data_IF_017456479521
#
_entry.id   IF_017456479521
#
_cell.length_a   1.000
_cell.length_b   1.000
_cell.length_c   1.000
_cell.angle_alpha   90.00
_cell.angle_beta   90.00
_cell.angle_gamma   90.00
#
_symmetry.space_group_name_H-M   'P 1'
#
loop_
_entity.id
_entity.type
_entity.pdbx_description
1 polymer ?
#
# COMPACT_ATOMS: atom_id res chain seq x y z
N UNK A 1 13.82 14.25 -22.20
CA UNK A 1 13.20 12.59 -21.86
C UNK A 1 14.17 12.42 -20.76
N UNK A 2 14.16 13.48 -19.45
CA UNK A 2 14.99 13.02 -18.43
C UNK A 2 14.48 13.34 -17.09
N UNK A 3 12.99 12.94 -16.52
CA UNK A 3 12.60 13.11 -15.26
C UNK A 3 12.26 11.97 -14.38
N UNK A 4 12.30 10.95 -15.39
CA UNK A 4 11.61 9.82 -14.64
C UNK A 4 12.84 8.68 -14.06
N UNK A 5 14.13 9.03 -14.47
CA UNK A 5 15.27 8.40 -14.10
C UNK A 5 16.36 8.66 -12.95
N UNK A 6 15.42 8.94 -12.15
CA UNK A 6 15.99 9.90 -10.31
C UNK A 6 16.20 8.35 -9.47
N UNK A 7 17.18 7.60 -9.51
CA UNK A 7 17.37 6.33 -8.44
C UNK A 7 16.89 6.81 -6.75
N UNK A 8 16.12 7.85 -6.93
CA UNK A 8 16.02 8.17 -5.44
C UNK A 8 14.15 8.35 -5.12
N UNK A 9 13.85 7.73 -6.10
CA UNK A 9 11.47 7.99 -5.65
C UNK A 9 11.38 6.49 -6.52
N UNK A 10 11.48 5.39 -5.90
CA UNK A 10 10.52 4.35 -5.71
C UNK A 10 9.13 4.99 -5.88
N UNK A 11 8.47 5.76 -6.38
CA UNK A 11 6.83 6.46 -6.34
C UNK A 11 5.76 5.12 -6.38
N UNK A 12 5.78 5.56 -4.75
CA UNK A 12 4.37 4.24 -4.55
C UNK A 12 3.07 4.89 -4.46
N UNK A 13 1.97 4.88 -4.75
CA UNK A 13 0.63 5.09 -4.40
C UNK A 13 -0.36 4.23 -3.80
N UNK A 14 -0.97 4.77 -3.08
CA UNK A 14 -1.88 3.51 -2.51
C UNK A 14 -3.76 3.62 -2.31
N UNK A 15 -4.46 3.37 -2.80
CA UNK A 15 -5.97 3.31 -2.71
C UNK A 15 -6.20 2.61 -1.65
N UNK A 16 -7.54 3.90 -1.53
CA UNK A 16 -8.95 2.63 -0.65
C UNK A 16 -9.99 2.20 -1.54
N UNK A 17 -10.42 1.16 -1.03
CA UNK A 17 -11.79 0.54 -2.27
C UNK A 17 -12.84 1.42 -1.81
N UNK A 18 -13.21 2.14 -0.11
CA UNK A 18 -14.43 2.89 0.04
C UNK A 18 -13.68 3.95 0.71
N UNK A 19 -14.67 4.53 1.48
CA UNK A 19 -14.29 5.76 2.57
C UNK A 19 -13.50 5.40 3.79
N UNK A 20 -12.27 5.64 3.60
CA UNK A 20 -11.23 5.30 4.63
C UNK A 20 -11.57 5.25 6.01
N UNK A 21 -10.78 4.30 7.25
CA UNK A 21 -11.59 4.44 8.32
C UNK A 21 -10.44 5.56 9.23
N UNK A 22 -12.40 5.89 9.85
CA UNK A 22 -11.79 6.86 10.94
C UNK A 22 -11.80 7.17 12.06
N UNK A 23 -10.27 7.10 13.02
CA UNK A 23 -10.10 6.15 14.21
C UNK A 23 -10.10 7.86 15.22
N UNK A 24 -10.73 8.37 16.12
CA UNK A 24 -10.86 8.79 17.17
C UNK A 24 -9.80 8.64 18.61
N UNK A 25 -8.58 8.68 18.39
CA UNK A 25 -7.37 8.02 19.35
C UNK A 25 -6.64 8.68 20.54
N UNK A 26 -6.67 8.21 21.29
CA UNK A 26 -6.14 8.83 22.62
C UNK A 26 -4.45 8.58 22.85
N UNK A 27 -3.77 8.98 23.85
CA UNK A 27 -2.34 8.15 23.84
C UNK A 27 -2.52 7.22 25.17
N UNK A 28 -2.31 6.39 25.23
CA UNK A 28 -1.80 5.27 26.52
C UNK A 28 -3.24 4.28 26.16
N UNK A 29 -3.85 4.53 25.10
CA UNK A 29 -5.08 3.46 24.56
C UNK A 29 -3.94 2.08 23.69
N UNK A 30 -4.66 1.08 23.59
CA UNK A 30 -4.16 -0.44 23.35
C UNK A 30 -4.35 -0.88 22.37
N UNK A 31 -3.48 -1.61 21.71
CA UNK A 31 -4.25 -2.16 20.63
C UNK A 31 -3.17 -3.90 20.22
N UNK A 32 -3.94 -4.15 19.46
CA UNK A 32 -4.00 -5.83 19.35
C UNK A 32 -3.90 -5.65 17.60
N UNK A 33 -2.71 -6.64 17.03
CA UNK A 33 -2.33 -6.85 15.35
C UNK A 33 -2.73 -8.67 14.68
N UNK A 34 -3.48 -8.56 13.97
CA UNK A 34 -3.27 -10.31 13.99
C UNK A 34 -3.35 -9.88 12.26
N UNK A 35 -2.17 -10.53 11.75
CA UNK A 35 -2.13 -10.58 10.45
C UNK A 35 -2.23 -12.05 9.83
N UNK A 36 -3.23 -12.23 8.80
CA UNK A 36 -3.36 -12.94 7.71
C UNK A 36 -2.74 -13.19 6.51
N UNK A 37 -1.80 -14.17 6.37
CA UNK A 37 -1.13 -13.52 5.31
C UNK A 37 -1.16 -15.64 4.60
N UNK A 38 -2.10 -15.72 3.85
CA UNK A 38 -2.72 -17.19 3.23
C UNK A 38 -1.57 -17.44 2.11
N UNK A 39 -1.04 -16.00 1.40
CA UNK A 39 -0.15 -16.20 0.23
C UNK A 39 1.24 -16.36 0.80
N UNK A 40 1.59 -16.66 2.07
CA UNK A 40 2.93 -16.78 2.61
C UNK A 40 4.15 -15.60 2.27
N UNK A 41 3.40 -14.64 2.00
CA UNK A 41 4.56 -13.49 1.76
C UNK A 41 5.40 -13.30 2.41
N UNK A 42 6.74 -13.15 2.54
CA UNK A 42 7.67 -12.78 3.37
C UNK A 42 7.45 -12.08 3.99
N UNK A 43 6.84 -10.83 4.57
CA UNK A 43 6.66 -9.70 5.16
C UNK A 43 7.24 -9.61 6.48
N UNK A 44 7.40 -7.71 6.64
CA UNK A 44 7.94 -6.97 7.70
C UNK A 44 6.70 -5.93 8.13
N UNK A 45 5.04 -6.34 7.93
CA UNK A 45 4.44 -5.46 8.06
C UNK A 45 4.09 -5.61 9.22
N UNK A 46 3.48 -6.53 9.96
CA UNK A 46 3.18 -6.62 11.43
C UNK A 46 3.65 -5.44 12.35
N UNK A 47 5.05 -5.78 12.02
CA UNK A 47 5.92 -5.67 13.16
C UNK A 47 6.78 -4.19 13.13
N UNK A 48 6.80 -3.64 11.56
CA UNK A 48 7.08 -2.20 11.43
C UNK A 48 5.40 -1.51 11.54
N UNK A 49 4.69 -2.02 11.64
CA UNK A 49 3.27 -1.30 12.22
C UNK A 49 2.96 -0.92 13.35
N UNK A 50 3.61 -2.11 14.26
CA UNK A 50 3.71 -2.07 15.79
C UNK A 50 4.71 -0.94 16.02
N UNK A 51 5.56 -1.00 15.75
CA UNK A 51 6.64 0.00 15.91
C UNK A 51 5.92 1.37 15.63
N UNK A 52 4.96 1.78 14.56
CA UNK A 52 4.77 2.85 14.08
C UNK A 52 3.97 3.34 15.10
N UNK A 53 2.71 2.18 15.14
CA UNK A 53 1.70 2.78 16.63
C UNK A 53 1.94 2.81 17.72
N UNK A 54 3.32 2.35 18.04
CA UNK A 54 4.05 2.64 19.39
C UNK A 54 4.74 3.97 19.47
N UNK A 55 5.08 4.54 18.39
CA UNK A 55 5.95 5.78 18.72
C UNK A 55 4.54 6.98 17.96
N UNK A 56 3.76 6.48 17.88
CA UNK A 56 2.19 7.28 17.99
C UNK A 56 1.92 7.62 19.64
N UNK A 57 2.10 6.60 20.29
CA UNK A 57 1.58 6.73 21.73
C UNK A 57 0.73 5.31 22.37
N UNK A 58 0.56 4.83 21.61
CA UNK A 58 -0.78 3.16 21.48
C UNK A 58 0.53 2.52 22.38
N UNK A 59 -0.22 1.32 22.99
CA UNK A 59 0.53 0.23 23.47
C UNK A 59 -0.27 -1.24 23.19
N UNK A 60 1.01 -2.07 22.58
CA UNK A 60 0.36 -3.41 22.23
C UNK A 60 -0.01 -3.79 23.71
N UNK A 61 -0.71 -4.50 23.30
CA UNK A 61 -1.39 -5.94 24.10
C UNK A 61 -2.57 -6.68 23.54
N UNK A 62 -1.62 -8.29 24.00
CA UNK A 62 -2.33 -9.46 23.24
C UNK A 62 -3.96 -9.52 23.28
N UNK A 63 -4.36 -9.19 24.21
CA UNK A 63 -6.13 -9.87 24.40
C UNK A 63 -6.85 -8.58 25.04
N UNK A 64 -7.69 -8.40 24.53
CA UNK A 64 -8.62 -7.54 25.32
C UNK A 64 -8.39 -5.62 24.97
N UNK A 65 -7.80 -5.53 23.46
CA UNK A 65 -7.35 -3.80 23.56
C UNK A 65 -8.32 -3.02 23.08
N UNK A 66 -8.17 -1.84 23.02
CA UNK A 66 -8.65 -1.00 22.41
C UNK A 66 -9.10 -0.93 20.87
N UNK A 67 -8.21 -0.79 20.24
CA UNK A 67 -8.11 -1.52 18.81
C UNK A 67 -7.76 -2.99 18.46
N UNK A 68 -8.73 -3.78 17.59
CA UNK A 68 -8.35 -5.06 17.12
C UNK A 68 -7.98 -4.86 15.76
N UNK A 69 -7.11 -4.70 15.45
CA UNK A 69 -6.30 -4.58 14.05
C UNK A 69 -6.55 -5.74 13.24
N UNK A 70 -6.82 -6.23 12.49
CA UNK A 70 -6.98 -7.88 11.44
C UNK A 70 -6.70 -7.13 10.37
N UNK A 71 -5.33 -8.05 9.93
CA UNK A 71 -4.65 -7.40 8.66
C UNK A 71 -4.72 -8.85 8.13
N UNK A 72 -5.10 -9.03 6.84
CA UNK A 72 -5.30 -9.81 5.33
C UNK A 72 -4.44 -9.47 4.07
N UNK A 73 -3.27 -9.88 4.06
CA UNK A 73 -2.09 -9.78 3.15
C UNK A 73 -2.62 -10.64 2.21
N UNK A 74 -3.24 -9.81 1.05
CA UNK A 74 -3.90 -10.87 0.05
C UNK A 74 -2.57 -11.26 -1.24
N UNK A 75 -1.92 -10.28 -1.80
CA UNK A 75 -1.42 -10.53 -2.58
C UNK A 75 -0.18 -9.80 -2.92
N UNK A 76 0.73 -10.38 -3.45
CA UNK A 76 1.80 -9.10 -3.95
C UNK A 76 2.22 -9.74 -5.33
N UNK A 77 1.87 -9.07 -6.57
CA UNK A 77 1.87 -9.15 -7.87
C UNK A 77 2.96 -8.40 -8.52
N UNK A 78 3.74 -8.65 -9.55
CA UNK A 78 4.74 -8.05 -11.08
C UNK A 78 3.27 -8.25 -12.04
N UNK A 79 3.59 -6.95 -12.52
CA UNK A 79 2.80 -6.81 -13.42
C UNK A 79 3.37 -6.12 -14.81
N UNK A 80 3.36 -7.04 -16.13
CA UNK A 80 4.24 -6.57 -17.21
C UNK A 80 3.04 -6.15 -18.29
N UNK A 81 3.30 -4.92 -18.84
CA UNK A 81 2.49 -4.27 -19.64
C UNK A 81 3.50 -3.61 -20.68
N UNK A 82 3.60 -4.93 -21.65
CA UNK A 82 3.67 -3.96 -23.44
C UNK A 82 2.51 -3.10 -23.97
N UNK A 83 2.77 -1.72 -24.76
CA UNK A 83 2.22 -1.50 -26.06
C UNK A 83 2.84 -1.30 -27.21
N UNK A 84 3.18 -1.43 -28.14
CA UNK A 84 3.33 -0.80 -29.43
C UNK A 84 3.25 0.38 -29.36
N UNK A 85 3.90 1.68 -29.43
CA UNK A 85 4.12 2.29 -29.63
C UNK A 85 4.48 2.89 -31.24
N UNK A 86 3.25 3.61 -32.09
CA UNK A 86 3.28 3.42 -33.57
C UNK A 86 3.62 5.07 -33.76
N UNK A 87 4.93 5.34 -34.07
CA UNK A 87 5.46 6.69 -34.48
C UNK A 87 4.79 7.82 -35.69
N UNK A 88 3.75 6.46 -36.05
CA UNK A 88 2.78 7.14 -37.30
C UNK A 88 1.56 8.14 -36.91
N UNK A 89 1.12 9.10 -36.72
CA UNK A 89 -0.06 9.52 -36.22
C UNK A 89 -1.12 8.94 -36.94
N UNK A 90 -0.98 7.73 -37.68
CA UNK A 90 -2.40 7.05 -38.79
C UNK A 90 -3.15 6.19 -37.50
N UNK A 91 -3.95 7.09 -37.29
CA UNK A 91 -4.92 6.42 -35.99
C UNK A 91 -6.14 5.19 -36.73
N UNK A 92 -6.61 4.93 -37.69
CA UNK A 92 -7.66 4.16 -38.38
C UNK A 92 -7.28 4.00 -39.73
N UNK A 93 -5.84 3.36 -40.41
CA UNK A 93 -5.98 2.95 -41.35
C UNK A 93 -4.96 1.83 -41.63
N UNK A 94 -3.89 1.46 -40.66
CA UNK A 94 -2.76 0.28 -41.02
C UNK A 94 -2.73 -0.48 -39.52
N UNK A 95 -3.61 -1.39 -39.23
CA UNK A 95 -3.08 -2.14 -38.11
C UNK A 95 -2.40 -3.34 -38.91
N UNK A 96 -1.19 -3.45 -39.96
CA UNK A 96 0.04 -4.25 -40.42
C UNK A 96 0.38 -4.59 -39.02
N UNK A 97 0.06 -6.15 -38.60
CA UNK A 97 0.82 -6.51 -37.99
C UNK A 97 2.44 -6.84 -37.83
N UNK A 98 2.52 -6.59 -39.09
CA UNK A 98 4.53 -6.69 -39.62
C UNK A 98 5.27 -5.49 -39.50
N UNK A 99 5.00 -4.40 -38.89
CA UNK A 99 6.03 -3.51 -38.98
C UNK A 99 7.13 -3.94 -38.00
N UNK A 100 7.92 -4.25 -38.79
CA UNK A 100 9.49 -4.75 -38.22
C UNK A 100 10.23 -3.63 -37.14
N UNK A 101 9.94 -2.23 -37.59
CA UNK A 101 10.64 -1.09 -36.46
C UNK A 101 9.79 -0.45 -35.69
N UNK A 102 8.39 -1.37 -34.96
CA UNK A 102 7.97 -0.78 -34.29
C UNK A 102 8.82 -1.08 -32.70
N UNK A 103 8.69 0.30 -32.09
CA UNK A 103 8.63 0.67 -30.47
C UNK A 103 8.26 0.27 -29.25
N UNK A 104 8.59 -0.81 -28.45
CA UNK A 104 7.63 -1.71 -27.45
C UNK A 104 7.45 -0.43 -26.12
N UNK A 105 6.61 0.21 -25.86
CA UNK A 105 6.66 0.90 -24.11
C UNK A 105 6.35 -0.68 -23.60
N UNK A 106 7.19 -0.73 -22.45
CA UNK A 106 7.31 -1.98 -21.61
C UNK A 106 7.36 -0.70 -19.90
N UNK A 107 5.67 -1.18 -19.68
CA UNK A 107 5.65 -0.99 -18.33
C UNK A 107 5.52 -1.83 -17.02
N UNK A 108 6.56 -1.94 -16.24
CA UNK A 108 6.47 -3.24 -15.21
C UNK A 108 6.41 -2.10 -14.17
N UNK A 109 5.26 -2.79 -13.02
CA UNK A 109 4.91 -2.52 -12.16
C UNK A 109 4.49 -3.62 -10.84
N UNK A 110 5.03 -2.89 -9.72
CA UNK A 110 4.13 -4.28 -8.58
C UNK A 110 2.87 -3.55 -7.62
N UNK A 111 1.86 -4.45 -7.37
CA UNK A 111 0.60 -4.17 -6.84
C UNK A 111 0.88 -4.77 -5.45
N UNK A 112 0.53 -4.53 -4.33
CA UNK A 112 -0.04 -5.27 -3.08
C UNK A 112 -1.42 -4.49 -2.58
N UNK A 113 -1.95 -5.99 -2.02
CA UNK A 113 -3.48 -5.50 -1.79
C UNK A 113 -3.32 -6.25 -0.46
N UNK A 114 -3.96 -5.46 0.88
CA UNK A 114 -4.09 -5.96 1.99
C UNK A 114 -5.55 -5.48 2.42
N UNK A 115 -6.12 -6.14 2.93
CA UNK A 115 -7.84 -5.76 3.90
C UNK A 115 -7.21 -5.83 5.11
N UNK A 116 -8.25 -4.68 5.67
CA UNK A 116 -8.08 -4.46 6.69
C UNK A 116 -9.54 -4.15 7.50
N UNK A 117 -9.60 -4.65 8.84
CA UNK A 117 -10.62 -4.85 9.41
C UNK A 117 -10.10 -4.01 11.28
N UNK A 118 -10.78 -3.06 11.34
CA UNK A 118 -10.15 -2.54 12.88
C UNK A 118 -11.62 -2.38 13.68
N UNK A 119 -11.76 -3.00 14.57
CA UNK A 119 -12.52 -3.04 16.22
C UNK A 119 -11.81 -2.01 16.81
N UNK A 120 -13.29 -1.44 17.15
CA UNK A 120 -13.29 -0.63 18.43
C UNK A 120 -14.20 -0.40 18.87
N UNK A 121 -14.33 -0.94 20.47
CA UNK A 121 -15.73 -0.83 21.65
C UNK A 121 -16.55 -0.99 21.07
N UNK A 122 -17.30 -0.18 19.98
CA UNK A 122 -18.52 0.04 19.68
C UNK A 122 -19.16 0.02 17.83
N UNK A 123 -17.51 0.14 17.34
CA UNK A 123 -17.13 -0.08 15.87
C UNK A 123 -16.46 -0.82 15.34
N UNK A 124 -17.38 -1.40 14.12
CA UNK A 124 -16.18 -2.33 13.20
C UNK A 124 -16.17 -1.43 12.16
N UNK A 125 -15.06 -1.25 10.92
CA UNK A 125 -14.69 -0.39 10.62
C UNK A 125 -13.68 -1.37 9.34
N UNK A 126 -13.83 -1.02 8.21
CA UNK A 126 -13.40 -2.34 7.05
C UNK A 126 -13.21 -1.43 5.68
N UNK A 127 -12.02 -1.51 5.27
CA UNK A 127 -11.62 -1.20 3.98
C UNK A 127 -10.12 -2.21 3.82
N UNK A 128 -10.36 -2.20 2.20
CA UNK A 128 -9.21 -2.93 1.77
C UNK A 128 -8.15 -1.41 0.53
N UNK A 129 -6.77 -1.83 0.97
CA UNK A 129 -5.78 -0.82 -0.03
C UNK A 129 -4.99 -1.49 -0.66
N UNK A 130 -5.23 -1.04 -1.86
CA UNK A 130 -4.07 -0.98 -2.80
C UNK A 130 -2.98 -0.28 -3.42
N UNK A 131 -2.13 -1.15 -2.92
CA UNK A 131 -0.66 -0.05 -2.85
C UNK A 131 0.31 -0.69 -4.54
N UNK A 132 -0.01 0.43 -4.96
CA UNK A 132 0.98 0.33 -6.62
C UNK A 132 2.58 0.89 -6.59
N UNK A 133 3.54 0.43 -7.13
CA UNK A 133 4.81 1.27 -7.78
C UNK A 133 5.03 1.37 -9.22
N UNK A 134 5.14 2.73 -9.42
CA UNK A 134 5.57 2.83 -11.02
C UNK A 134 7.27 2.27 -11.14
N UNK A 135 7.57 2.06 -10.33
CA UNK A 135 9.52 2.16 -10.72
C UNK A 135 10.04 0.60 -10.69
N UNK A 136 10.98 0.08 -11.64
CA UNK A 136 11.39 -1.15 -11.42
C UNK A 136 12.38 -1.30 -10.87
N UNK A 137 12.20 -1.45 -9.66
CA UNK A 137 13.64 -1.71 -8.20
C UNK A 137 13.70 -3.43 -8.38
N UNK A 138 15.00 -3.97 -7.62
CA UNK A 138 14.81 -5.39 -6.97
C UNK A 138 13.40 -5.43 -6.21
N UNK A 139 13.31 -6.77 -6.31
CA UNK A 139 11.27 -7.23 -5.41
C UNK A 139 11.60 -6.79 -4.24
N UNK A 140 12.61 -7.07 -3.55
CA UNK A 140 12.55 -6.71 -1.75
C UNK A 140 12.43 -5.38 -1.88
N UNK A 141 12.92 -4.40 -2.37
CA UNK A 141 12.78 -3.14 -2.01
C UNK A 141 11.38 -2.33 -2.93
N UNK A 142 10.81 -3.02 -3.96
CA UNK A 142 9.42 -2.47 -3.99
C UNK A 142 8.92 -3.15 -2.92
N UNK A 143 8.77 -4.38 -2.39
CA UNK A 143 7.83 -4.83 -1.51
C UNK A 143 7.80 -3.82 -0.51
N UNK A 144 8.74 -3.44 0.28
CA UNK A 144 9.02 -2.85 1.33
C UNK A 144 8.55 -1.40 1.18
N UNK A 145 8.53 -0.88 -0.11
CA UNK A 145 8.34 0.66 -0.24
C UNK A 145 6.88 0.51 -0.65
N UNK A 146 5.85 -0.88 -0.72
CA UNK A 146 4.50 -0.98 -0.69
C UNK A 146 4.11 -0.94 0.70
N UNK A 147 4.67 -2.02 1.01
CA UNK A 147 4.60 -2.15 2.89
C UNK A 147 4.63 -0.86 3.70
N UNK A 148 5.63 0.22 3.37
CA UNK A 148 5.51 1.27 4.12
C UNK A 148 4.21 2.13 3.54
N UNK A 149 4.05 2.25 2.33
CA UNK A 149 2.95 2.68 2.48
C UNK A 149 1.56 2.55 2.95
N UNK A 150 1.39 1.06 3.28
CA UNK A 150 0.18 0.93 3.45
C UNK A 150 0.43 1.00 4.99
N UNK A 151 1.61 0.71 5.87
CA UNK A 151 1.98 0.92 7.06
C UNK A 151 1.31 2.60 7.40
N UNK A 152 1.93 3.68 6.23
CA UNK A 152 1.60 5.14 6.29
C UNK A 152 -0.22 5.26 6.46
N UNK A 153 -0.35 4.55 5.62
CA UNK A 153 -2.35 5.14 5.62
C UNK A 153 -2.85 4.42 6.41
N UNK A 154 -2.15 3.11 7.23
CA UNK A 154 -3.09 2.23 8.23
C UNK A 154 -3.06 3.42 9.36
N UNK A 155 -1.77 3.89 9.36
CA UNK A 155 -1.40 4.79 10.49
C UNK A 155 -2.54 6.25 10.53
N UNK A 156 -2.11 6.79 9.50
CA UNK A 156 -2.94 7.73 9.03
C UNK A 156 -4.58 7.51 9.90
N UNK A 157 -4.80 6.03 9.94
CA UNK A 157 -6.40 6.14 10.47
C UNK A 157 -6.41 7.10 12.16
N UNK A 158 -5.67 6.84 12.87
CA UNK A 158 -5.46 7.14 14.27
C UNK A 158 -5.42 8.36 14.04
N UNK A 159 -6.60 9.13 14.43
CA UNK A 159 -6.37 10.88 14.31
C UNK A 159 -6.27 11.28 15.81
N UNK A 160 -5.24 11.84 16.56
CA UNK A 160 -5.23 11.92 18.15
C UNK A 160 -5.83 13.33 18.27
N UNK A 161 -6.33 13.36 19.38
CA UNK A 161 -7.06 14.53 19.69
C UNK A 161 -5.92 15.04 20.69
N UNK A 162 -5.07 16.07 19.88
CA UNK A 162 -3.88 17.40 21.05
C UNK A 162 -4.72 17.94 21.99
N UNK A 163 -4.89 17.58 22.94
CA UNK A 163 -5.35 18.58 24.30
C UNK A 163 -4.10 19.23 24.05
N UNK A 164 -3.63 20.04 23.52
CA UNK A 164 -2.41 21.11 24.02
C UNK A 164 -3.33 21.82 24.74
N UNK A 165 -2.63 21.06 26.76
CA UNK A 165 -2.68 22.11 27.58
C UNK A 165 -1.57 22.78 27.30
N UNK A 166 -1.57 23.94 26.68
CA UNK A 166 -0.51 25.07 27.70
C UNK A 166 -0.60 25.92 28.48
#
# INVERSE_FOLDING_TARGET
MSACAKPAFVQSSIQTSNEGIFLKAKQGQSFSITLQNPSKIQSTLKDELALRLKNLGLKEVSLNADYEILINLVDFKKHSYAQRITSSGRFFYDFDPFENNGEWYIENYYTMQVNIQIGSKNTLQKTSLFARTAYLSDKKRCQLSLENKIIDQISSFFIFDLNFTF
#
